data_IF_407363231223
#
_entry.id   IF_407363231223
#
_cell.length_a   1.000
_cell.length_b   1.000
_cell.length_c   1.000
_cell.angle_alpha   90.00
_cell.angle_beta   90.00
_cell.angle_gamma   90.00
#
_symmetry.space_group_name_H-M   'P 1'
#
loop_
_entity.id
_entity.type
_entity.pdbx_description
1 polymer ?
#
# COMPACT_ATOMS: atom_id res chain seq x y z
N UNK A 1 13.80 27.32 4.89
CA UNK A 1 14.72 26.63 3.89
C UNK A 1 13.70 25.68 2.70
N UNK A 2 13.93 26.17 1.81
CA UNK A 2 12.95 25.29 0.70
C UNK A 2 14.24 25.28 -0.20
N UNK A 3 14.62 23.85 0.13
CA UNK A 3 15.67 23.32 -1.22
C UNK A 3 14.93 23.74 -2.56
N UNK A 4 15.73 23.90 -3.11
CA UNK A 4 14.85 24.30 -4.67
C UNK A 4 15.44 22.63 -4.77
N UNK A 5 13.51 22.20 -5.67
CA UNK A 5 13.66 21.42 -6.34
C UNK A 5 14.53 20.22 -7.20
N UNK A 6 16.00 21.13 -7.42
CA UNK A 6 17.18 20.17 -8.01
C UNK A 6 17.72 19.30 -7.02
N UNK A 7 17.72 19.58 -5.77
CA UNK A 7 18.10 18.77 -5.11
C UNK A 7 17.89 17.74 -4.51
N UNK A 8 16.14 17.32 -4.35
CA UNK A 8 15.17 16.55 -3.73
C UNK A 8 15.45 15.26 -4.33
N UNK A 9 16.36 14.97 -5.89
CA UNK A 9 16.55 13.84 -6.16
C UNK A 9 17.86 13.05 -5.48
N UNK A 10 18.61 14.54 -5.45
CA UNK A 10 19.88 13.95 -4.86
C UNK A 10 20.10 13.56 -3.15
N UNK A 11 19.41 14.16 -2.25
CA UNK A 11 19.30 14.00 -1.06
C UNK A 11 18.35 12.45 -1.00
N UNK A 12 17.28 12.27 -1.74
CA UNK A 12 16.82 10.82 -1.56
C UNK A 12 17.92 9.66 -1.88
N UNK A 13 18.09 9.89 -2.89
CA UNK A 13 19.61 8.86 -3.13
C UNK A 13 20.76 8.95 -1.99
N UNK A 14 21.01 9.81 -1.63
CA UNK A 14 21.89 10.00 -0.81
C UNK A 14 21.71 9.12 0.84
N UNK A 15 20.15 9.67 1.47
CA UNK A 15 19.74 9.51 2.09
C UNK A 15 19.56 7.80 2.29
N UNK A 16 18.88 7.23 1.31
CA UNK A 16 18.71 5.91 1.05
C UNK A 16 20.16 4.92 1.17
N UNK A 17 20.99 5.51 0.43
CA UNK A 17 22.77 5.04 0.71
C UNK A 17 23.33 4.93 1.96
N UNK A 18 22.95 6.18 2.68
CA UNK A 18 23.30 6.18 4.07
C UNK A 18 22.56 4.99 5.28
N UNK A 19 21.14 4.77 4.64
CA UNK A 19 20.92 3.95 5.74
C UNK A 19 20.69 2.56 5.36
N UNK A 20 20.46 2.32 3.97
CA UNK A 20 20.67 1.07 3.55
C UNK A 20 22.04 0.21 3.02
N UNK A 21 22.97 1.20 3.24
CA UNK A 21 24.19 1.07 2.24
C UNK A 21 24.11 0.67 0.44
N UNK A 22 23.16 0.40 -0.37
CA UNK A 22 22.54 0.30 -1.61
C UNK A 22 22.80 2.06 -2.32
N UNK A 23 23.25 1.45 -3.47
CA UNK A 23 22.77 2.70 -4.36
C UNK A 23 21.69 2.67 -5.20
N UNK A 24 20.91 3.30 -5.83
CA UNK A 24 19.98 3.49 -6.56
C UNK A 24 20.03 4.02 -7.24
N UNK A 25 19.31 3.39 -8.83
CA UNK A 25 19.00 4.07 -9.64
C UNK A 25 17.91 5.40 -9.54
N UNK A 26 18.09 6.89 -9.58
CA UNK A 26 16.45 7.21 -9.59
C UNK A 26 15.19 7.08 -10.33
N UNK A 27 15.74 6.72 -11.90
CA UNK A 27 14.52 6.12 -12.89
C UNK A 27 13.67 5.47 -12.05
N UNK A 28 14.44 4.36 -11.87
CA UNK A 28 13.73 2.82 -11.33
C UNK A 28 13.27 3.32 -10.16
N UNK A 29 13.65 3.91 -9.01
CA UNK A 29 12.83 4.72 -7.75
C UNK A 29 11.61 5.31 -8.20
N UNK A 30 12.09 6.00 -9.31
CA UNK A 30 10.98 6.96 -9.55
C UNK A 30 9.54 6.46 -9.58
N UNK A 31 10.02 5.77 -10.83
CA UNK A 31 8.85 4.41 -11.42
C UNK A 31 8.22 3.70 -10.51
N UNK A 32 8.87 3.24 -9.29
CA UNK A 32 8.60 2.36 -8.23
C UNK A 32 7.32 2.84 -7.52
N UNK A 33 7.49 4.29 -6.88
CA UNK A 33 7.03 5.05 -6.29
C UNK A 33 5.94 5.76 -6.98
N UNK A 34 5.99 5.87 -8.25
CA UNK A 34 4.62 6.16 -9.05
C UNK A 34 3.73 4.98 -9.65
N UNK A 35 4.05 3.40 -9.42
CA UNK A 35 3.02 2.61 -9.64
C UNK A 35 2.85 2.07 -8.29
N UNK A 36 3.72 2.57 -6.86
CA UNK A 36 2.74 2.50 -5.72
C UNK A 36 1.83 3.51 -5.10
N UNK A 37 2.35 4.60 -5.92
CA UNK A 37 1.07 5.68 -5.68
C UNK A 37 -0.24 5.27 -6.45
N UNK A 38 0.00 4.88 -7.68
CA UNK A 38 -1.54 4.25 -8.60
C UNK A 38 -2.04 3.37 -7.89
N UNK A 39 -1.40 2.17 -7.44
CA UNK A 39 -1.90 1.19 -6.84
C UNK A 39 -2.60 1.94 -5.47
N UNK A 40 -2.31 2.53 -4.68
CA UNK A 40 -2.58 2.80 -3.48
C UNK A 40 -4.19 3.56 -3.92
N UNK A 41 -3.78 4.37 -5.05
CA UNK A 41 -5.32 5.33 -5.88
C UNK A 41 -6.29 4.52 -5.76
N UNK A 42 -5.84 3.06 -6.39
CA UNK A 42 -6.81 2.00 -6.70
C UNK A 42 -7.51 1.41 -5.37
N UNK A 43 -6.60 1.70 -4.53
CA UNK A 43 -6.87 0.82 -3.31
C UNK A 43 -8.02 1.41 -2.73
N UNK A 44 -7.75 3.08 -2.77
CA UNK A 44 -8.80 4.40 -1.97
C UNK A 44 -10.10 4.07 -2.84
N UNK A 45 -10.36 4.11 -3.89
CA UNK A 45 -11.38 3.87 -4.58
C UNK A 45 -12.03 2.30 -4.77
N UNK A 46 -11.57 1.43 -4.00
CA UNK A 46 -11.83 0.27 -3.81
C UNK A 46 -12.36 0.19 -2.46
N UNK A 47 -11.69 1.00 -1.16
CA UNK A 47 -12.21 1.10 0.29
C UNK A 47 -13.32 1.88 0.18
N UNK A 48 -13.64 3.00 -0.64
CA UNK A 48 -15.17 3.94 -0.79
C UNK A 48 -16.13 2.95 -1.36
N UNK A 49 -15.59 2.18 -2.42
CA UNK A 49 -16.65 1.64 -3.28
C UNK A 49 -17.21 0.27 -2.11
N UNK A 50 -16.36 -0.56 -1.90
CA UNK A 50 -16.84 -1.57 -1.06
C UNK A 50 -17.43 -1.83 0.82
N UNK A 51 -16.73 -0.78 0.95
CA UNK A 51 -16.15 -0.22 2.71
C UNK A 51 -15.36 -1.26 3.02
N UNK A 52 -14.46 -1.75 2.50
CA UNK A 52 -13.08 -2.76 2.77
C UNK A 52 -11.69 -1.77 2.79
N UNK A 53 -11.64 -1.62 4.18
CA UNK A 53 -10.00 -1.33 4.53
C UNK A 53 -9.34 -2.71 5.05
N UNK A 54 -8.39 -2.40 5.49
CA UNK A 54 -6.58 -2.99 5.87
C UNK A 54 -6.41 -2.09 7.00
N UNK A 55 -6.35 -2.31 8.16
CA UNK A 55 -6.06 -1.38 9.23
C UNK A 55 -4.94 -1.57 8.91
N UNK A 56 -3.94 0.02 9.17
CA UNK A 56 -2.59 -0.11 8.92
C UNK A 56 -1.54 -0.29 9.98
N UNK A 57 -2.09 -0.99 10.89
CA UNK A 57 -1.03 -1.23 12.40
C UNK A 57 -0.83 -2.62 11.98
N UNK A 58 -2.23 -3.52 12.04
CA UNK A 58 -2.69 -4.78 12.30
C UNK A 58 -2.62 -5.67 10.87
N UNK A 59 -2.81 -4.61 10.18
CA UNK A 59 -2.94 -5.74 8.53
C UNK A 59 -4.05 -5.98 8.28
N UNK A 60 -5.13 -6.05 9.67
CA UNK A 60 -6.54 -6.44 9.61
C UNK A 60 -7.27 -6.18 8.57
N UNK A 61 -8.00 -6.48 8.22
CA UNK A 61 -9.52 -6.37 7.12
C UNK A 61 -10.55 -6.19 8.11
N UNK A 62 -10.91 -4.70 7.96
CA UNK A 62 -11.90 -3.51 8.32
C UNK A 62 -13.02 -3.82 7.58
N UNK A 63 -14.20 -4.35 7.88
CA UNK A 63 -15.68 -4.71 7.42
C UNK A 63 -16.55 -4.58 8.40
N UNK A 64 -17.79 -4.54 7.80
CA UNK A 64 -19.03 -4.49 8.62
C UNK A 64 -18.85 -6.77 9.19
N UNK A 65 -19.65 -6.20 10.34
CA UNK A 65 -20.13 -7.70 10.81
C UNK A 65 -21.05 -8.92 9.58
N UNK A 66 -22.04 -8.14 9.18
CA UNK A 66 -22.61 -8.44 8.10
C UNK A 66 -22.23 -9.25 6.78
N UNK A 67 -20.74 -9.37 6.68
CA UNK A 67 -20.19 -8.79 5.49
C UNK A 67 -19.06 -10.15 5.98
N UNK A 68 -18.83 -10.63 7.02
CA UNK A 68 -18.45 -11.41 7.90
C UNK A 68 -18.88 -12.83 8.00
N UNK A 69 -20.10 -12.50 8.57
CA UNK A 69 -21.67 -13.67 8.62
C UNK A 69 -22.23 -14.30 6.95
N UNK A 70 -21.93 -13.64 6.39
CA UNK A 70 -21.79 -14.31 5.03
C UNK A 70 -20.85 -14.85 4.67
N UNK A 71 -19.58 -14.95 4.83
CA UNK A 71 -18.25 -15.75 4.42
C UNK A 71 -18.33 -17.26 5.27
N UNK A 72 -19.37 -16.61 6.57
CA UNK A 72 -19.07 -17.99 7.54
C UNK A 72 -19.80 -18.80 7.65
N UNK A 73 -21.07 -18.46 6.23
CA UNK A 73 -21.87 -19.25 5.60
C UNK A 73 -21.39 -20.32 4.62
N UNK A 74 -21.00 -19.39 3.57
CA UNK A 74 -20.16 -19.83 2.67
C UNK A 74 -18.94 -21.39 3.11
N UNK A 75 -18.66 -21.06 4.36
CA UNK A 75 -17.17 -21.90 4.51
C UNK A 75 -18.26 -23.33 5.44
N UNK A 76 -19.37 -23.20 5.96
CA UNK A 76 -20.01 -23.90 6.42
C UNK A 76 -20.09 -24.83 5.22
N UNK A 77 -20.58 -24.90 4.26
CA UNK A 77 -21.00 -25.00 2.94
C UNK A 77 -19.68 -26.45 2.28
N UNK A 78 -18.65 -26.15 2.75
CA UNK A 78 -17.34 -26.51 2.24
C UNK A 78 -17.09 -27.83 3.20
N UNK A 79 -17.26 -28.02 4.31
CA UNK A 79 -16.85 -29.36 5.41
C UNK A 79 -17.78 -30.04 5.10
N UNK A 80 -19.24 -30.56 4.05
CA UNK A 80 -20.28 -31.47 3.66
C UNK A 80 -19.92 -31.89 2.24
N UNK A 81 -18.57 -32.49 1.87
CA UNK A 81 -18.96 -33.38 0.99
C UNK A 81 -17.66 -34.21 0.96
#
# INVERSE_FOLDING_TARGET
STLPYRDGKNNIVKKFREQTGYTIDWEKCKQKHDDLKNLYTVYQRLVVRTGTNIERETGKITMDENWWEDRKKDTKGASSK
#
